data_IF_424743267449
#
_entry.id   IF_424743267449
#
_cell.length_a   1.000
_cell.length_b   1.000
_cell.length_c   1.000
_cell.angle_alpha   90.00
_cell.angle_beta   90.00
_cell.angle_gamma   90.00
#
_symmetry.space_group_name_H-M   'P 1'
#
loop_
_entity.id
_entity.type
_entity.pdbx_description
1 polymer ?
#
# COMPACT_ATOMS: atom_id res chain seq x y z
N UNK A 1 -14.57 -2.24 10.26
CA UNK A 1 -12.99 -2.72 10.67
C UNK A 1 -12.17 -1.52 9.72
N UNK A 2 -12.35 0.26 9.87
CA UNK A 2 -11.64 0.97 9.39
C UNK A 2 -11.18 0.42 7.98
N UNK A 3 -11.20 0.16 6.60
CA UNK A 3 -10.81 -0.45 5.72
C UNK A 3 -10.27 0.98 5.01
N UNK A 4 -9.77 1.61 5.58
CA UNK A 4 -8.94 3.04 5.33
C UNK A 4 -7.57 2.84 5.84
N UNK A 5 -6.18 2.99 5.15
CA UNK A 5 -5.16 2.68 5.93
C UNK A 5 -4.08 4.09 5.33
N UNK A 6 -2.71 4.47 5.93
CA UNK A 6 -2.39 5.82 5.14
C UNK A 6 -1.16 4.88 4.34
N UNK A 7 -1.07 5.56 3.35
CA UNK A 7 0.21 4.94 2.52
C UNK A 7 0.42 6.29 1.97
N UNK A 8 2.39 5.86 1.68
CA UNK A 8 2.81 7.40 1.12
C UNK A 8 2.73 8.18 -0.19
N UNK A 9 2.56 9.41 -0.16
CA UNK A 9 1.37 10.03 -0.84
C UNK A 9 2.58 10.31 -2.32
N UNK A 10 3.94 10.31 -2.12
CA UNK A 10 4.73 10.97 -2.97
C UNK A 10 6.62 10.20 -2.75
N UNK A 11 7.33 9.76 -3.30
CA UNK A 11 8.42 9.33 -3.72
C UNK A 11 9.39 10.52 -2.42
N UNK A 12 10.27 10.49 -1.49
CA UNK A 12 11.25 11.01 -0.77
C UNK A 12 12.73 10.31 -0.54
N UNK A 13 13.64 11.05 -0.68
CA UNK A 13 15.15 10.83 -0.58
C UNK A 13 15.87 11.94 0.79
N UNK A 14 16.02 11.22 1.56
CA UNK A 14 17.11 11.93 2.38
C UNK A 14 18.59 11.02 2.54
N UNK A 15 19.48 11.99 3.04
CA UNK A 15 20.89 11.34 3.32
C UNK A 15 21.08 11.88 4.80
N UNK A 16 21.81 10.54 5.37
CA UNK A 16 21.86 9.76 6.77
C UNK A 16 23.50 9.29 6.48
N UNK A 17 24.01 10.75 7.33
CA UNK A 17 25.30 10.27 7.29
C UNK A 17 26.20 9.73 8.34
N UNK A 18 27.07 9.03 8.16
CA UNK A 18 27.74 8.55 9.62
C UNK A 18 29.52 7.68 9.69
N UNK A 19 30.04 8.12 10.40
CA UNK A 19 31.98 7.92 10.16
C UNK A 19 31.93 7.38 8.71
N UNK A 20 31.68 9.22 7.59
CA UNK A 20 32.38 9.38 6.45
C UNK A 20 31.57 8.66 5.62
N UNK A 21 30.54 6.94 5.71
CA UNK A 21 29.57 6.61 5.19
C UNK A 21 28.21 7.45 5.23
N UNK A 22 27.88 7.50 3.94
CA UNK A 22 26.27 7.79 3.28
C UNK A 22 25.65 7.28 3.00
N UNK A 23 24.11 7.00 3.61
CA UNK A 23 23.16 6.43 3.21
C UNK A 23 21.80 6.61 2.73
N UNK A 24 21.69 6.94 1.55
CA UNK A 24 20.62 7.65 0.90
C UNK A 24 19.04 7.02 1.08
N UNK A 25 18.29 7.00 2.08
CA UNK A 25 17.04 5.92 1.86
C UNK A 25 15.93 6.87 1.03
N UNK A 26 15.83 6.18 -0.22
CA UNK A 26 14.61 6.48 -0.78
C UNK A 26 13.53 5.90 -0.31
N UNK A 27 12.36 6.52 -0.66
CA UNK A 27 11.21 5.60 0.76
C UNK A 27 9.98 6.01 -0.54
N UNK A 28 8.82 5.03 -0.98
CA UNK A 28 7.67 5.41 -1.90
C UNK A 28 6.71 4.64 -1.56
N UNK A 29 5.83 4.86 -2.45
CA UNK A 29 4.52 3.97 -2.44
C UNK A 29 4.85 2.82 -3.62
N UNK A 30 4.38 1.34 -3.45
CA UNK A 30 4.19 0.31 -4.21
C UNK A 30 3.42 -0.25 -3.59
N UNK A 31 2.40 -0.52 -4.70
CA UNK A 31 1.10 -1.14 -4.23
C UNK A 31 0.78 -2.61 -4.64
N UNK A 32 2.36 -3.38 -5.42
CA UNK A 32 2.63 -5.08 -5.47
C UNK A 32 3.74 -4.82 -5.13
N UNK A 33 3.87 -6.44 -5.25
CA UNK A 33 4.94 -6.60 -4.97
C UNK A 33 6.14 -6.18 -6.06
N UNK A 34 5.45 -6.36 -7.69
CA UNK A 34 6.18 -6.31 -8.79
C UNK A 34 6.61 -4.78 -8.85
N UNK A 35 5.61 -4.02 -8.09
CA UNK A 35 5.28 -2.53 -8.07
C UNK A 35 7.57 -2.02 -7.60
N UNK A 36 7.51 -2.35 -6.14
CA UNK A 36 8.20 -2.66 -5.16
C UNK A 36 9.44 -2.94 -6.08
N UNK A 37 9.60 -4.07 -6.54
CA UNK A 37 10.82 -4.60 -7.83
C UNK A 37 11.05 -3.77 -8.55
N UNK A 38 10.19 -3.23 -9.35
CA UNK A 38 10.48 -2.06 -10.48
C UNK A 38 11.17 -0.95 -9.38
N UNK A 39 10.37 -0.22 -8.48
CA UNK A 39 10.89 0.57 -7.45
C UNK A 39 12.81 0.34 -7.33
N UNK A 40 12.84 -0.77 -6.65
CA UNK A 40 13.92 -1.34 -5.76
C UNK A 40 15.39 -1.17 -7.41
N UNK A 41 14.53 -1.52 -8.97
CA UNK A 41 15.30 -1.98 -9.88
C UNK A 41 15.68 -0.19 -9.99
N UNK A 42 14.45 0.83 -10.80
CA UNK A 42 15.43 2.02 -10.96
C UNK A 42 16.31 2.83 -9.89
N UNK A 43 15.97 2.37 -8.66
CA UNK A 43 16.55 3.14 -7.49
C UNK A 43 18.34 2.59 -7.75
N UNK A 44 18.44 1.31 -7.98
CA UNK A 44 19.64 0.01 -8.96
C UNK A 44 20.34 0.95 -9.53
N UNK A 45 19.58 1.48 -10.81
CA UNK A 45 20.13 1.86 -12.24
C UNK A 45 20.16 3.90 -11.80
N UNK A 46 19.91 4.26 -11.28
CA UNK A 46 20.10 5.56 -11.18
C UNK A 46 21.53 5.45 -10.01
N UNK A 47 21.62 4.40 -8.37
CA UNK A 47 23.11 4.80 -8.57
C UNK A 47 23.45 2.89 -8.63
N UNK A 48 24.76 3.54 -9.63
CA UNK A 48 24.85 1.72 -10.10
C UNK A 48 26.34 1.65 -9.37
N UNK A 49 26.74 2.76 -8.76
CA UNK A 49 28.40 2.76 -8.14
C UNK A 49 28.43 2.64 -6.84
N UNK A 50 26.88 2.51 -5.73
CA UNK A 50 26.70 2.31 -4.93
C UNK A 50 27.43 0.86 -4.21
N UNK A 51 27.79 0.55 -2.85
CA UNK A 51 28.18 -0.33 -2.45
C UNK A 51 27.17 -1.25 -2.48
N UNK A 52 25.85 -0.58 -1.63
CA UNK A 52 24.75 -1.54 -1.52
C UNK A 52 23.53 -0.81 -1.77
N UNK A 53 22.75 -1.32 -2.16
CA UNK A 53 20.86 -1.30 -2.08
C UNK A 53 20.23 -2.05 -1.04
N UNK A 54 20.20 -1.97 0.33
CA UNK A 54 19.40 -2.60 1.24
C UNK A 54 18.04 -2.18 0.88
N UNK A 55 16.83 -3.02 0.87
CA UNK A 55 15.56 -2.64 0.67
C UNK A 55 14.99 -3.33 2.04
N UNK A 56 13.77 -2.59 1.80
CA UNK A 56 12.29 -3.14 2.41
C UNK A 56 11.01 -2.41 2.01
N UNK A 57 9.89 -3.41 2.05
CA UNK A 57 8.55 -3.40 1.57
C UNK A 57 7.66 -3.86 2.89
N UNK A 58 6.66 -3.30 2.49
CA UNK A 58 5.41 -3.73 2.64
C UNK A 58 4.06 -3.18 2.14
N UNK A 59 3.59 -4.31 1.70
CA UNK A 59 2.09 -4.23 0.48
C UNK A 59 1.25 -4.66 1.45
N UNK A 60 -0.23 -4.53 1.03
CA UNK A 60 -1.60 -4.15 1.94
C UNK A 60 -1.27 -3.90 3.17
N UNK A 61 -2.08 -4.42 3.91
CA UNK A 61 -2.36 -3.65 5.13
C UNK A 61 -3.51 -4.62 6.29
N UNK A 62 -3.46 -4.76 7.24
CA UNK A 62 -4.15 -6.09 8.18
C UNK A 62 -3.86 -7.29 7.77
N UNK A 63 -4.69 -8.10 7.50
CA UNK A 63 -4.19 -9.73 6.91
C UNK A 63 -4.25 -9.71 5.49
N UNK A 64 -3.46 -8.76 4.69
CA UNK A 64 -3.41 -8.99 3.49
C UNK A 64 -2.06 -8.76 3.76
N UNK A 65 -0.88 -8.05 4.21
CA UNK A 65 0.14 -7.24 4.42
C UNK A 65 1.30 -8.96 3.80
N UNK A 66 2.10 -8.18 2.58
CA UNK A 66 3.36 -8.60 2.01
C UNK A 66 4.54 -8.34 2.67
N UNK A 67 5.60 -8.59 2.99
CA UNK A 67 6.47 -8.46 3.41
C UNK A 67 7.97 -8.70 2.68
N UNK A 68 8.79 -7.89 2.53
CA UNK A 68 10.05 -8.48 1.41
C UNK A 68 11.05 -7.75 2.17
N UNK A 69 12.38 -8.43 1.92
CA UNK A 69 13.59 -7.35 2.37
C UNK A 69 14.60 -7.91 2.03
N UNK A 70 15.74 -7.45 2.05
CA UNK A 70 17.41 -7.78 1.67
C UNK A 70 18.06 -6.76 2.04
N UNK A 71 19.44 -7.45 2.62
CA UNK A 71 20.51 -7.09 3.49
C UNK A 71 21.65 -6.76 2.19
N UNK A 72 21.35 -7.09 0.79
CA UNK A 72 22.20 -6.65 -0.72
C UNK A 72 23.74 -6.70 -0.29
N UNK A 73 24.19 -7.74 0.33
CA UNK A 73 25.64 -8.05 0.41
C UNK A 73 25.78 -7.57 1.63
N UNK A 74 25.31 -7.02 2.58
CA UNK A 74 25.70 -6.42 4.07
C UNK A 74 26.01 -7.76 4.94
N UNK A 75 26.55 -7.84 5.96
CA UNK A 75 26.39 -9.02 6.95
C UNK A 75 25.25 -9.29 7.15
N UNK A 76 24.68 -10.92 6.97
CA UNK A 76 23.25 -11.15 7.13
C UNK A 76 22.47 -10.88 8.58
N UNK A 77 21.54 -10.15 8.38
CA UNK A 77 20.25 -9.43 9.41
C UNK A 77 20.84 -7.92 9.99
N UNK A 78 21.79 -7.14 9.46
CA UNK A 78 22.52 -6.01 9.96
C UNK A 78 21.95 -5.02 9.05
N UNK A 79 21.08 -4.93 8.17
CA UNK A 79 20.13 -3.80 7.24
C UNK A 79 18.90 -3.98 6.82
N UNK A 80 18.41 -5.14 6.36
CA UNK A 80 17.06 -5.74 6.45
C UNK A 80 15.89 -5.51 6.63
N UNK A 81 16.23 -6.34 8.14
CA UNK A 81 15.93 -6.67 8.97
C UNK A 81 15.33 -5.16 9.93
N UNK A 82 16.45 -4.23 10.54
CA UNK A 82 16.26 -3.08 11.18
C UNK A 82 15.37 -2.12 9.77
N UNK A 83 15.68 -1.82 8.81
CA UNK A 83 14.82 -1.28 7.98
C UNK A 83 13.36 -1.75 7.77
N UNK A 84 12.91 -3.22 7.55
CA UNK A 84 11.69 -3.20 7.87
C UNK A 84 10.87 -3.02 8.69
N UNK A 85 11.72 -3.66 10.01
CA UNK A 85 11.17 -3.45 11.32
C UNK A 85 10.33 -1.65 11.59
N UNK A 86 11.49 -1.12 11.11
CA UNK A 86 10.95 0.71 10.85
C UNK A 86 9.77 0.95 10.27
N UNK A 87 9.86 0.24 8.80
CA UNK A 87 8.44 0.03 8.10
C UNK A 87 7.34 -0.34 8.65
N UNK A 88 7.34 -2.00 8.90
CA UNK A 88 6.18 -2.35 10.30
C UNK A 88 5.55 -1.19 11.07
N UNK A 89 6.88 -0.73 12.09
CA UNK A 89 6.32 0.15 13.17
C UNK A 89 5.58 1.37 12.71
N UNK A 90 5.44 1.74 11.74
CA UNK A 90 4.72 2.56 10.97
C UNK A 90 3.25 2.55 10.77
N UNK A 91 3.19 1.50 10.64
CA UNK A 91 1.74 1.44 10.36
C UNK A 91 1.37 1.55 8.93
N UNK A 92 2.15 2.21 8.09
CA UNK A 92 1.99 2.60 6.24
C UNK A 92 1.36 0.88 5.81
N UNK A 93 0.55 1.17 4.89
CA UNK A 93 0.89 0.51 3.78
C UNK A 93 1.32 0.79 2.60
N UNK A 94 1.46 -0.39 1.46
CA UNK A 94 2.05 0.30 -0.01
C UNK A 94 3.34 0.92 0.11
N UNK A 95 4.69 0.44 0.89
CA UNK A 95 5.61 1.35 0.75
C UNK A 95 6.36 0.36 0.91
N UNK A 96 7.55 1.10 0.54
CA UNK A 96 9.01 0.41 -0.09
C UNK A 96 9.69 1.42 0.13
N UNK A 97 10.91 1.04 0.78
CA UNK A 97 12.03 1.58 1.35
C UNK A 97 13.56 1.10 0.70
N UNK A 98 14.10 1.73 -0.20
CA UNK A 98 15.71 1.27 -0.46
C UNK A 98 16.68 2.44 0.18
N UNK A 99 17.42 1.62 0.94
CA UNK A 99 18.71 2.50 1.35
C UNK A 99 20.50 2.13 0.50
N UNK A 100 20.68 3.07 -0.31
CA UNK A 100 21.64 2.89 -0.71
C UNK A 100 22.80 3.56 -0.17
N UNK A 101 23.82 2.68 -0.21
CA UNK A 101 25.49 3.28 1.04
C UNK A 101 26.70 2.84 -0.02
N UNK A 102 27.21 4.75 0.25
CA UNK A 102 28.52 4.02 -0.10
C UNK A 102 29.28 4.32 0.81
N UNK A 103 30.51 3.03 0.55
CA UNK A 103 31.07 3.04 1.84
C UNK A 103 32.29 4.05 2.16
N UNK A 104 32.52 4.59 3.19
CA UNK A 104 32.95 5.92 4.20
C UNK A 104 34.61 5.58 4.18
N UNK A 105 35.12 4.05 4.25
CA UNK A 105 36.27 3.83 4.31
C UNK A 105 36.78 3.28 5.56
N UNK A 106 36.00 3.58 6.73
CA UNK A 106 35.71 3.03 8.13
C UNK A 106 34.44 1.92 8.60
N UNK A 107 34.51 0.74 8.62
CA UNK A 107 33.76 -0.41 9.44
C UNK A 107 32.54 0.13 10.48
N UNK A 108 31.66 0.07 10.34
CA UNK A 108 30.24 0.45 11.84
C UNK A 108 30.31 -0.79 12.60
N UNK A 109 31.14 -1.97 12.18
CA UNK A 109 30.21 -3.32 12.77
C UNK A 109 29.03 -3.31 12.73
N UNK A 110 28.91 -5.20 13.43
CA UNK A 110 27.36 -4.95 13.04
C UNK A 110 26.48 -4.52 13.88
N UNK A 111 26.45 -3.89 15.33
CA UNK A 111 25.95 -2.76 15.80
C UNK A 111 25.77 -1.43 15.32
N UNK A 112 26.68 -0.62 14.77
CA UNK A 112 26.79 0.54 14.31
C UNK A 112 26.04 0.29 12.73
N UNK A 113 26.32 -0.74 11.77
CA UNK A 113 25.33 -0.92 10.52
C UNK A 113 23.91 -1.14 11.10
N UNK A 114 22.87 -1.87 12.29
CA UNK A 114 21.61 -2.02 12.71
C UNK A 114 21.34 -1.09 12.97
N UNK A 115 21.76 -0.01 13.81
CA UNK A 115 21.28 1.25 14.04
C UNK A 115 21.59 2.34 12.66
N UNK A 116 22.70 2.34 11.46
CA UNK A 116 22.89 3.16 10.77
C UNK A 116 21.35 2.88 9.90
N UNK A 117 20.83 1.69 9.32
CA UNK A 117 20.05 1.25 8.37
C UNK A 117 18.52 1.53 9.14
N UNK A 118 18.48 1.54 10.36
CA UNK A 118 17.33 1.63 11.52
C UNK A 118 17.02 3.07 11.24
N UNK A 119 17.98 4.11 11.25
CA UNK A 119 18.03 5.52 11.58
C UNK A 119 17.86 5.98 10.16
N UNK A 120 18.18 5.52 9.25
CA UNK A 120 18.11 5.78 7.76
C UNK A 120 16.83 6.18 7.44
N UNK A 121 16.32 4.49 7.72
CA UNK A 121 14.80 4.15 7.55
C UNK A 121 13.91 4.91 8.28
N UNK A 122 13.94 5.67 9.70
CA UNK A 122 13.32 6.58 10.59
C UNK A 122 13.31 7.80 9.86
N UNK A 123 14.49 8.26 9.67
CA UNK A 123 14.49 9.57 9.19
C UNK A 123 13.84 9.94 7.57
N UNK A 124 13.87 9.05 6.83
CA UNK A 124 13.29 8.73 5.79
C UNK A 124 11.14 8.71 5.87
N UNK A 125 11.25 7.92 7.01
CA UNK A 125 9.50 8.30 7.32
C UNK A 125 9.05 9.40 7.90
N UNK A 126 9.66 10.19 8.83
CA UNK A 126 9.59 11.19 8.99
C UNK A 126 9.37 12.31 8.26
N UNK A 127 10.00 12.48 7.38
CA UNK A 127 10.04 12.90 5.96
C UNK A 127 8.64 12.95 4.85
N UNK A 128 8.01 11.54 5.23
CA UNK A 128 7.10 10.97 4.31
C UNK A 128 6.33 11.92 4.73
N UNK A 129 5.32 12.36 3.51
CA UNK A 129 3.92 12.52 3.34
C UNK A 129 3.32 11.73 3.22
N UNK A 130 2.38 11.48 3.54
CA UNK A 130 1.12 10.44 3.60
C UNK A 130 -0.09 11.00 2.96
N UNK A 131 -0.97 9.70 2.67
CA UNK A 131 -2.49 9.96 2.48
C UNK A 131 -3.35 8.80 2.45
N UNK A 132 -4.50 9.09 3.00
CA UNK A 132 -5.65 7.64 3.12
C UNK A 132 -5.77 7.05 1.76
N UNK A 133 -5.86 5.94 1.94
CA UNK A 133 -6.08 5.32 1.07
C UNK A 133 -7.21 4.24 1.48
N UNK A 134 -8.91 4.89 1.34
CA UNK A 134 -9.79 3.49 0.70
C UNK A 134 -9.63 2.24 0.50
N UNK A 135 -9.84 1.22 0.78
CA UNK A 135 -9.89 -0.17 0.16
C UNK A 135 -11.57 -0.12 -0.29
N UNK A 136 -11.91 -0.53 -1.22
CA UNK A 136 -13.00 -0.55 -2.27
C UNK A 136 -13.49 -2.82 -2.67
N UNK A 137 -14.67 -2.43 -2.51
CA UNK A 137 -15.04 -4.43 -3.13
C UNK A 137 -16.08 -3.85 -4.48
N UNK A 138 -15.50 -4.09 -5.27
CA UNK A 138 -15.73 -4.85 -6.71
C UNK A 138 -16.96 -5.39 -6.33
N UNK A 139 -18.26 -4.91 -6.72
CA UNK A 139 -19.79 -5.79 -6.84
C UNK A 139 -20.64 -5.29 -7.75
N UNK A 140 -21.73 -6.41 -8.27
CA UNK A 140 -22.40 -6.76 -8.91
C UNK A 140 -23.85 -6.34 -8.61
N UNK A 141 -25.08 -6.01 -8.88
CA UNK A 141 -26.09 -6.23 -8.86
C UNK A 141 -27.07 -6.74 -10.05
N UNK A 142 -27.92 -7.00 -10.23
CA UNK A 142 -29.09 -7.43 -11.41
C UNK A 142 -30.37 -6.42 -10.50
N UNK A 143 -30.80 -5.84 -11.14
CA UNK A 143 -32.04 -5.11 -10.77
C UNK A 143 -32.80 -4.90 -11.59
N UNK A 144 -34.67 -4.86 -10.92
CA UNK A 144 -35.92 -4.45 -12.46
C UNK A 144 -35.17 -3.28 -12.32
N UNK A 145 -35.95 -2.55 -13.57
CA UNK A 145 -36.00 -0.90 -14.39
C UNK A 145 -36.88 -0.44 -12.51
N UNK A 146 -37.67 -0.47 -12.29
CA UNK A 146 -38.77 -0.22 -11.15
C UNK A 146 -37.70 0.47 -9.75
N UNK A 147 -36.62 -0.13 -9.42
CA UNK A 147 -35.60 -0.10 -8.74
C UNK A 147 -34.12 0.33 -8.68
N UNK A 148 -33.85 0.77 -10.18
CA UNK A 148 -33.07 1.15 -11.02
C UNK A 148 -32.75 2.72 -10.13
N UNK A 149 -33.36 4.03 -10.46
CA UNK A 149 -33.08 5.28 -9.51
C UNK A 149 -32.75 4.75 -7.84
N UNK A 150 -33.85 4.42 -7.48
CA UNK A 150 -33.91 3.91 -5.88
C UNK A 150 -32.33 3.50 -5.51
N UNK A 151 -31.80 2.49 -6.17
CA UNK A 151 -30.20 1.51 -5.89
C UNK A 151 -29.41 2.63 -6.40
N UNK A 152 -29.91 3.67 -7.59
CA UNK A 152 -28.22 4.56 -7.68
C UNK A 152 -28.41 5.94 -6.86
N UNK A 153 -29.39 6.36 -6.03
CA UNK A 153 -29.46 6.81 -4.99
C UNK A 153 -28.84 6.69 -3.73
N UNK A 154 -28.99 5.06 -3.59
CA UNK A 154 -28.55 4.43 -2.52
C UNK A 154 -27.08 3.98 -2.59
N UNK A 155 -26.50 3.75 -3.70
CA UNK A 155 -25.30 3.40 -4.54
C UNK A 155 -24.29 4.64 -3.72
N UNK A 156 -24.75 5.98 -4.12
CA UNK A 156 -24.05 7.06 -3.83
C UNK A 156 -24.34 7.71 -2.23
N UNK A 157 -25.48 7.10 -1.13
CA UNK A 157 -25.47 7.02 -0.21
C UNK A 157 -24.49 6.53 0.93
N UNK A 158 -23.47 5.65 0.03
CA UNK A 158 -22.84 4.87 0.37
C UNK A 158 -21.38 5.40 0.09
N UNK A 159 -20.94 5.91 -0.83
CA UNK A 159 -19.74 6.58 -1.58
C UNK A 159 -19.02 5.29 -2.50
N UNK A 160 -20.48 4.81 -3.52
CA UNK A 160 -19.92 3.95 -4.25
C UNK A 160 -19.86 4.29 -5.42
N UNK A 161 -18.60 4.21 -6.28
CA UNK A 161 -18.44 4.65 -7.57
C UNK A 161 -19.26 3.45 -8.50
N UNK A 162 -19.88 3.90 -9.67
CA UNK A 162 -20.75 3.24 -11.20
C UNK A 162 -19.47 2.92 -11.86
N UNK A 163 -19.07 1.79 -12.15
CA UNK A 163 -18.11 1.42 -13.22
C UNK A 163 -18.93 1.12 -14.50
N UNK A 164 -20.05 0.55 -14.30
CA UNK A 164 -20.61 -0.13 -15.50
C UNK A 164 -22.22 -0.16 -15.15
N UNK A 165 -23.04 0.12 -16.51
CA UNK A 165 -24.86 0.00 -16.33
C UNK A 165 -25.01 -0.75 -17.46
N UNK A 166 -25.16 -1.99 -17.54
CA UNK A 166 -25.93 -2.82 -18.63
C UNK A 166 -27.22 -3.07 -18.52
N UNK A 167 -28.07 -2.32 -19.61
CA UNK A 167 -29.43 -2.38 -19.44
C UNK A 167 -30.16 -3.90 -20.85
N UNK A 168 -30.71 -5.14 -19.90
CA UNK A 168 -31.10 -5.74 -20.38
C UNK A 168 -32.41 -6.14 -20.38
N UNK A 169 -32.78 -7.44 -20.20
CA UNK A 169 -34.37 -7.83 -19.14
C UNK A 169 -34.34 -7.29 -17.83
N UNK A 170 -33.40 -7.36 -17.12
CA UNK A 170 -33.29 -5.90 -15.97
C UNK A 170 -31.76 -5.58 -16.14
N UNK A 171 -31.42 -4.47 -15.28
CA UNK A 171 -30.10 -3.83 -15.03
C UNK A 171 -29.64 -4.11 -14.24
N UNK A 172 -27.94 -4.42 -14.98
CA UNK A 172 -26.89 -5.04 -14.01
C UNK A 172 -25.64 -3.38 -14.16
N UNK A 173 -26.01 -3.03 -12.79
CA UNK A 173 -25.00 -1.82 -12.27
C UNK A 173 -23.79 -2.91 -11.61
N UNK A 174 -22.26 -3.20 -12.20
CA UNK A 174 -20.99 -2.65 -11.18
C UNK A 174 -20.75 -1.51 -10.88
N UNK A 175 -20.33 -2.18 -9.81
CA UNK A 175 -19.53 -0.70 -9.01
C UNK A 175 -18.78 -1.19 -7.75
N UNK A 176 -17.65 -0.15 -7.48
CA UNK A 176 -16.55 -0.16 -6.20
C UNK A 176 -17.21 0.59 -5.39
N UNK A 177 -17.65 0.24 -3.78
CA UNK A 177 -17.78 0.44 -3.14
C UNK A 177 -16.84 0.49 -1.89
N UNK A 178 -16.58 1.20 -0.89
CA UNK A 178 -15.52 1.51 0.32
C UNK A 178 -16.21 0.20 1.15
N UNK A 179 -15.08 -1.17 1.33
CA UNK A 179 -15.20 -2.32 1.72
C UNK A 179 -15.94 -2.28 3.38
N UNK A 180 -15.86 -1.20 3.84
CA UNK A 180 -16.27 -1.26 4.94
C UNK A 180 -18.21 -0.72 5.03
N UNK A 181 -18.47 -0.49 3.74
CA UNK A 181 -20.10 -0.61 3.86
C UNK A 181 -20.80 -1.23 2.97
N UNK A 182 -19.90 -2.19 2.32
CA UNK A 182 -20.57 -3.81 1.78
C UNK A 182 -21.53 -4.20 2.52
N UNK A 183 -21.47 -4.52 3.82
CA UNK A 183 -22.80 -5.09 4.63
C UNK A 183 -23.85 -4.13 5.01
N UNK A 184 -23.64 -3.27 5.29
CA UNK A 184 -24.78 -2.29 5.65
C UNK A 184 -25.50 -1.88 4.15
N UNK A 185 -24.11 -1.72 2.80
CA UNK A 185 -25.63 -1.74 1.75
C UNK A 185 -26.25 -2.62 1.57
N UNK A 186 -25.21 -3.70 1.76
CA UNK A 186 -26.76 -5.01 1.47
C UNK A 186 -27.79 -5.36 1.96
N UNK A 187 -27.63 -4.71 3.60
CA UNK A 187 -29.23 -4.78 3.90
C UNK A 187 -29.64 -3.68 3.86
N UNK A 188 -29.35 -2.73 3.58
CA UNK A 188 -30.05 -1.66 3.03
C UNK A 188 -30.89 -1.72 1.59
N UNK A 189 -30.05 -2.50 1.17
CA UNK A 189 -30.76 -2.91 -0.20
C UNK A 189 -31.47 -3.82 -0.32
N UNK A 190 -31.38 -5.05 0.77
CA UNK A 190 -32.41 -5.71 0.69
C UNK A 190 -33.73 -5.39 1.29
N UNK A 191 -34.21 -4.36 1.94
CA UNK A 191 -35.33 -3.76 2.71
C UNK A 191 -35.34 -2.84 2.10
N UNK A 192 -34.68 -2.48 0.48
CA UNK A 192 -35.33 -1.69 -0.74
C UNK A 192 -35.67 -2.47 -1.45
N UNK A 193 -35.70 -3.35 -1.43
CA UNK A 193 -36.40 -4.51 -2.35
C UNK A 193 -37.28 -5.98 -1.83
N UNK A 194 -37.54 -5.67 -0.88
CA UNK A 194 -38.08 -6.61 -0.14
C UNK A 194 -37.44 -7.99 0.07
N UNK A 195 -36.20 -7.88 0.07
CA UNK A 195 -35.45 -9.09 -0.03
C UNK A 195 -34.86 -9.48 -1.40
N UNK A 196 -35.61 -9.39 -2.48
CA UNK A 196 -35.88 -9.31 -3.57
C UNK A 196 -34.22 -9.32 -4.44
N UNK A 197 -33.39 -8.68 -3.88
CA UNK A 197 -31.93 -8.49 -4.76
C UNK A 197 -31.01 -8.49 -3.63
N UNK A 198 -29.83 -8.59 -4.39
CA UNK A 198 -28.53 -9.61 -3.55
C UNK A 198 -27.65 -8.64 -4.48
N UNK A 199 -26.27 -8.30 -3.89
CA UNK A 199 -25.24 -8.37 -4.84
C UNK A 199 -24.53 -9.22 -4.76
N UNK A 200 -23.46 -9.44 -5.76
CA UNK A 200 -22.59 -10.21 -6.00
C UNK A 200 -20.91 -9.92 -5.59
N UNK A 201 -20.51 -10.02 -4.89
CA UNK A 201 -18.75 -9.59 -4.59
C UNK A 201 -17.98 -10.22 -6.14
N UNK A 202 -17.70 -9.34 -6.44
CA UNK A 202 -16.65 -9.46 -8.36
C UNK A 202 -15.17 -9.93 -8.10
N UNK A 203 -14.70 -8.69 -7.20
CA UNK A 203 -13.52 -8.85 -6.41
C UNK A 203 -13.12 -7.86 -5.34
N UNK A 204 -12.84 -8.21 -4.02
CA UNK A 204 -12.17 -7.90 -2.42
C UNK A 204 -10.61 -7.19 -2.63
N UNK A 205 -11.06 -5.83 -1.62
CA UNK A 205 -9.98 -4.62 -1.87
C UNK A 205 -8.93 -4.58 -2.86
N UNK A 206 -10.11 -3.94 -3.78
CA UNK A 206 -9.64 -3.04 -5.22
C UNK A 206 -9.28 -1.68 -4.47
#
# INVERSE_FOLDING_TARGET
MKTSYQVPKQTVRIEYQVSNSRFYATIGRADSVEEAKSFIQSIRQEMPDATHHVYAYVIGHGSSVIEGMSDDGEPSGTAGPPTLAVLRGSGLGNIVLVTTRYFGGTKLGTGGLVHAYGQAAKEALLALPVETLIVRTLAGVDIPYSLYERVKLLLHEFDAEIDEEIFAADVTIVFRIPSDNTESFSERLRDLSSGQVHITILEENV
#
